data_IF_701370630448
#
_entry.id   IF_701370630448
#
_cell.length_a   1.000
_cell.length_b   1.000
_cell.length_c   1.000
_cell.angle_alpha   90.00
_cell.angle_beta   90.00
_cell.angle_gamma   90.00
#
_symmetry.space_group_name_H-M   'P 1'
#
loop_
_entity.id
_entity.type
_entity.pdbx_description
1 polymer ?
#
# COMPACT_ATOMS: atom_id res chain seq x y z
N UNK A 1 -3.24 2.23 6.90
CA UNK A 1 -4.06 2.36 7.33
C UNK A 1 -5.65 2.16 6.68
N UNK A 2 -6.55 2.49 7.43
CA UNK A 2 -7.86 2.12 6.99
C UNK A 2 -8.37 1.98 5.27
N UNK A 3 -7.74 2.80 4.49
CA UNK A 3 -7.97 3.44 3.16
C UNK A 3 -7.21 2.00 2.64
N UNK A 4 -5.97 1.67 2.76
CA UNK A 4 -5.26 0.78 2.49
C UNK A 4 -5.59 -0.45 2.58
N UNK A 5 -6.13 -1.15 3.57
CA UNK A 5 -6.18 -2.09 4.37
C UNK A 5 -7.70 -2.08 3.74
N UNK A 6 -8.57 -1.66 3.21
CA UNK A 6 -9.81 -1.84 2.66
C UNK A 6 -9.82 -2.36 1.39
N UNK A 7 -8.80 -1.55 0.89
CA UNK A 7 -8.33 -1.95 -0.89
C UNK A 7 -7.44 -3.12 -0.84
N UNK A 8 -6.80 -3.33 0.00
CA UNK A 8 -5.76 -4.75 0.17
C UNK A 8 -6.03 -5.56 -1.11
N UNK A 9 -5.29 -6.48 -2.03
CA UNK A 9 -5.48 -7.94 -2.31
C UNK A 9 -4.78 -8.90 -1.69
N UNK A 10 -4.97 -9.91 -1.14
CA UNK A 10 -4.34 -10.62 -0.48
C UNK A 10 -4.27 -11.91 -1.72
N UNK A 11 -3.00 -12.23 -2.68
CA UNK A 11 -3.33 -12.73 -3.42
C UNK A 11 -3.40 -14.57 -2.70
N UNK A 12 -4.29 -15.23 -3.54
CA UNK A 12 -5.07 -16.75 -2.95
C UNK A 12 -3.22 -17.76 -2.73
N UNK A 13 -2.71 -17.70 -3.85
CA UNK A 13 -1.24 -18.66 -3.56
C UNK A 13 -0.60 -17.92 -2.39
N UNK A 14 -0.54 -16.73 -2.03
CA UNK A 14 -0.05 -16.63 -0.80
C UNK A 14 -0.62 -17.09 0.40
N UNK A 15 -1.92 -17.17 0.38
CA UNK A 15 -2.67 -17.45 1.32
C UNK A 15 -2.68 -18.99 1.29
N UNK A 16 -2.74 -19.81 0.67
CA UNK A 16 -2.31 -21.06 0.51
C UNK A 16 -1.18 -21.77 1.38
N UNK A 17 -0.09 -20.91 1.02
CA UNK A 17 1.03 -20.91 1.47
C UNK A 17 1.27 -20.30 2.42
N UNK A 18 0.35 -20.12 3.40
CA UNK A 18 0.29 -19.63 4.70
C UNK A 18 1.40 -18.05 4.28
N UNK A 19 1.75 -17.33 3.43
CA UNK A 19 2.84 -16.72 3.06
C UNK A 19 1.89 -15.13 3.59
N UNK A 20 2.81 -14.99 4.99
CA UNK A 20 2.56 -13.49 5.93
C UNK A 20 3.37 -12.93 5.78
N UNK A 21 3.70 -11.45 6.10
CA UNK A 21 4.53 -10.65 6.26
C UNK A 21 4.08 -9.13 6.33
N UNK A 22 4.66 -8.25 6.82
CA UNK A 22 4.47 -6.66 6.43
C UNK A 22 5.47 -5.77 5.46
N UNK A 23 4.68 -5.24 4.40
CA UNK A 23 5.59 -4.50 3.35
C UNK A 23 5.14 -3.09 3.89
N UNK A 24 6.43 -2.59 3.91
CA UNK A 24 6.39 -0.96 4.48
C UNK A 24 6.62 -0.94 2.81
N UNK A 25 5.62 0.40 2.42
CA UNK A 25 5.16 0.80 1.10
C UNK A 25 5.99 2.45 1.03
N UNK A 26 6.51 3.12 0.30
CA UNK A 26 6.55 4.52 -0.07
C UNK A 26 5.87 4.89 -1.16
N UNK A 27 5.00 6.47 -1.36
CA UNK A 27 4.43 6.73 -2.21
C UNK A 27 4.65 7.97 -2.18
N UNK A 28 4.29 8.32 -3.55
CA UNK A 28 4.20 9.73 -3.37
C UNK A 28 2.61 10.46 -3.88
N UNK A 29 2.06 11.17 -3.48
CA UNK A 29 0.53 11.76 -4.51
C UNK A 29 0.81 12.96 -4.62
N UNK A 30 0.44 13.60 -5.56
CA UNK A 30 0.05 14.93 -5.97
C UNK A 30 -1.19 15.47 -5.52
N UNK A 31 -1.48 16.81 -5.60
CA UNK A 31 -2.10 17.41 -4.74
C UNK A 31 -3.83 17.37 -4.61
N UNK A 32 -4.55 16.36 -6.15
CA UNK A 32 -5.61 16.07 -6.24
C UNK A 32 -5.64 14.40 -5.76
N UNK A 33 -4.80 13.75 -5.29
CA UNK A 33 -4.84 12.36 -4.86
C UNK A 33 -4.39 11.46 -5.85
N UNK A 34 -3.49 12.19 -6.81
CA UNK A 34 -2.87 10.92 -8.11
C UNK A 34 -1.81 10.48 -7.34
N UNK A 35 -1.59 8.88 -7.55
CA UNK A 35 -0.58 8.60 -7.52
C UNK A 35 0.87 8.78 -8.52
N UNK A 36 1.77 9.15 -7.90
CA UNK A 36 2.98 9.79 -8.36
C UNK A 36 3.92 9.02 -9.04
N UNK A 37 4.36 8.20 -7.73
CA UNK A 37 5.32 7.45 -7.37
C UNK A 37 5.07 6.14 -6.50
N UNK A 38 5.67 5.29 -6.44
CA UNK A 38 5.58 4.28 -5.34
C UNK A 38 6.84 2.90 -5.07
N UNK A 39 7.43 2.80 -4.14
CA UNK A 39 8.49 1.94 -4.50
C UNK A 39 8.28 1.26 -2.53
N UNK A 40 8.82 -0.07 -2.77
CA UNK A 40 8.95 -0.77 -1.59
C UNK A 40 10.29 -0.04 -0.85
N UNK A 41 9.54 0.30 0.39
CA UNK A 41 10.69 0.57 1.52
C UNK A 41 10.98 -0.41 2.05
N UNK A 42 10.24 -1.78 2.62
CA UNK A 42 10.36 -2.54 3.71
C UNK A 42 9.78 -3.66 2.70
N UNK A 43 10.62 -5.00 2.51
CA UNK A 43 9.96 -6.41 1.91
C UNK A 43 9.06 -6.86 2.47
N UNK A 44 8.52 -8.01 2.84
CA UNK A 44 7.67 -8.57 3.60
C UNK A 44 8.62 -9.86 3.62
N UNK A 45 9.78 -10.33 2.41
CA UNK A 45 10.18 -11.50 2.29
C UNK A 45 9.85 -11.91 1.60
N UNK A 46 8.57 -12.01 0.94
CA UNK A 46 7.94 -12.67 -0.11
C UNK A 46 7.64 -11.70 -1.40
N UNK A 47 8.14 -12.06 -2.62
CA UNK A 47 7.72 -11.26 -3.68
C UNK A 47 7.07 -11.17 -4.17
N UNK A 48 5.49 -11.78 -3.84
CA UNK A 48 4.09 -11.73 -3.94
C UNK A 48 3.42 -10.90 -3.52
N UNK A 49 3.80 -10.74 -1.87
CA UNK A 49 3.26 -10.12 -1.54
C UNK A 49 3.48 -8.53 -1.68
N UNK A 50 4.66 -8.19 -1.93
CA UNK A 50 5.25 -7.24 -1.77
C UNK A 50 5.09 -6.21 -3.24
N UNK A 51 4.62 -7.44 -4.71
CA UNK A 51 4.02 -7.01 -5.31
C UNK A 51 2.04 -6.30 -5.62
N UNK A 52 1.59 -7.61 -4.70
CA UNK A 52 0.19 -7.42 -4.16
C UNK A 52 0.32 -5.96 -3.49
N UNK A 53 1.31 -5.47 -2.46
CA UNK A 53 1.25 -4.46 -1.75
C UNK A 53 1.66 -2.96 -3.09
N UNK A 54 2.41 -2.65 -4.19
CA UNK A 54 2.06 -2.11 -5.04
C UNK A 54 1.22 -2.11 -5.66
N UNK A 55 0.15 -2.93 -6.17
CA UNK A 55 -0.66 -2.96 -6.56
C UNK A 55 -1.92 -2.46 -6.17
N UNK A 56 -2.19 -2.90 -4.93
CA UNK A 56 -2.64 -2.12 -3.72
C UNK A 56 -2.94 -0.77 -3.81
N UNK A 57 -1.88 0.23 -4.27
CA UNK A 57 -1.50 1.35 -3.89
C UNK A 57 -2.29 1.77 -5.22
N UNK A 58 -1.81 1.04 -6.58
CA UNK A 58 -2.57 1.48 -7.68
C UNK A 58 -4.10 1.31 -7.82
N UNK A 59 -4.92 0.41 -7.06
CA UNK A 59 -6.06 0.47 -7.00
C UNK A 59 -6.90 1.39 -5.83
N UNK A 60 -6.09 1.76 -4.97
CA UNK A 60 -6.72 2.41 -4.33
C UNK A 60 -6.36 3.95 -4.60
N UNK A 61 -5.69 4.43 -5.45
CA UNK A 61 -5.81 6.24 -6.11
C UNK A 61 -6.86 6.22 -6.83
N UNK A 62 -7.30 7.35 -7.03
CA UNK A 62 -7.19 8.63 -6.13
C UNK A 62 -7.01 8.20 -5.03
N UNK A 63 -6.35 8.95 -4.13
CA UNK A 63 -6.16 9.11 -2.57
C UNK A 63 -6.98 10.35 -2.27
N UNK A 64 -7.62 10.33 -1.30
CA UNK A 64 -7.87 11.77 -0.97
C UNK A 64 -7.11 13.35 -1.30
N UNK A 65 -7.33 14.05 -1.53
CA UNK A 65 -6.28 14.93 -1.79
C UNK A 65 -5.89 15.89 -0.66
N UNK A 66 -4.72 16.34 -0.95
CA UNK A 66 -4.02 16.62 0.39
C UNK A 66 -4.73 18.27 0.72
N UNK A 67 -4.92 18.24 1.89
CA UNK A 67 -5.73 19.93 2.48
C UNK A 67 -4.75 20.78 1.98
N UNK A 68 -5.23 22.27 1.18
CA UNK A 68 -4.70 23.08 0.85
C UNK A 68 -3.89 23.85 2.18
N UNK A 69 -4.34 23.67 3.24
CA UNK A 69 -3.16 23.50 4.58
C UNK A 69 -2.03 23.29 4.64
N UNK A 70 -1.76 22.49 4.30
CA UNK A 70 -0.29 21.42 4.26
C UNK A 70 0.30 21.86 3.77
N UNK A 71 -0.14 23.08 2.02
CA UNK A 71 1.08 24.17 1.68
C UNK A 71 1.90 23.30 0.96
N UNK A 72 1.62 21.84 0.08
CA UNK A 72 2.44 21.17 -0.81
C UNK A 72 1.78 20.78 -2.15
N UNK A 73 2.47 20.76 -2.87
CA UNK A 73 2.02 20.05 -4.52
C UNK A 73 2.18 18.74 -4.35
N UNK A 74 3.41 18.17 -3.51
CA UNK A 74 3.02 16.75 -3.31
C UNK A 74 3.38 16.05 -1.81
N UNK A 75 3.15 15.03 -1.47
CA UNK A 75 3.40 14.59 -0.46
C UNK A 75 3.91 13.19 -0.62
N UNK A 76 4.68 12.90 0.30
CA UNK A 76 5.15 11.20 0.68
C UNK A 76 5.33 10.88 1.46
N UNK A 77 4.50 9.68 1.73
CA UNK A 77 4.28 8.59 2.66
C UNK A 77 5.02 7.27 2.68
N UNK A 78 5.34 6.83 4.02
CA UNK A 78 5.73 5.61 4.01
C UNK A 78 4.09 4.40 5.03
N UNK A 79 3.71 3.51 4.67
CA UNK A 79 2.66 2.83 5.39
C UNK A 79 3.04 1.41 5.27
N UNK A 80 2.96 0.87 6.65
CA UNK A 80 2.91 -0.59 6.62
C UNK A 80 1.37 -1.30 6.03
N UNK A 81 1.81 -2.02 4.84
CA UNK A 81 0.83 -3.38 4.59
C UNK A 81 0.51 -4.54 5.64
N UNK A 82 0.04 -4.98 6.18
CA UNK A 82 -0.16 -6.17 6.89
C UNK A 82 -0.76 -6.98 6.22
N UNK A 83 0.20 -8.35 5.76
CA UNK A 83 -0.83 -9.41 5.05
C UNK A 83 -0.58 -10.67 6.49
N UNK A 84 -2.12 -10.91 6.95
CA UNK A 84 -1.99 -11.91 7.72
C UNK A 84 -3.15 -12.52 7.60
N UNK A 85 -2.56 -13.89 8.21
CA UNK A 85 -3.73 -15.20 7.90
C UNK A 85 -4.51 -14.75 9.12
N UNK A 86 -5.96 -14.62 9.08
CA UNK A 86 -6.71 -14.77 10.10
C UNK A 86 -7.36 -16.07 10.38
N UNK A 87 -6.99 -16.72 11.57
CA UNK A 87 -7.54 -18.06 11.50
C UNK A 87 -8.35 -18.22 12.34
N UNK A 88 -9.33 -18.78 12.49
CA UNK A 88 -10.60 -18.68 13.52
C UNK A 88 -10.91 -20.30 13.38
#
# INVERSE_FOLDING_TARGET
>A
TAWIDANKGYPAECKKHKQQGAVVVKFTIGRDGQLLASAIKQSSGHARLDQAALATLARAAPFPPIPDFVGRETLSIAVPIDYALITD
#
